data_IF_890434049463
#
_entry.id   IF_890434049463
#
_cell.length_a   1.000
_cell.length_b   1.000
_cell.length_c   1.000
_cell.angle_alpha   90.00
_cell.angle_beta   90.00
_cell.angle_gamma   90.00
#
_symmetry.space_group_name_H-M   'P 1'
#
loop_
_entity.id
_entity.type
_entity.pdbx_description
1 polymer ?
#
# COMPACT_ATOMS: atom_id res chain seq x y z
N UNK A 1 -7.13 5.95 -17.06
CA UNK A 1 -7.03 5.85 -15.43
C UNK A 1 -7.22 4.72 -15.70
N UNK A 2 -7.09 3.59 -14.59
CA UNK A 2 -7.77 2.39 -13.88
C UNK A 2 -9.34 2.60 -13.99
N UNK A 3 -10.05 1.60 -14.63
CA UNK A 3 -11.58 1.01 -14.41
C UNK A 3 -11.57 0.93 -13.12
N UNK A 4 -12.50 1.58 -12.52
CA UNK A 4 -12.56 0.91 -10.53
C UNK A 4 -13.53 -0.54 -10.86
N UNK A 5 -12.90 -1.24 -9.56
CA UNK A 5 -13.27 -2.52 -9.26
C UNK A 5 -14.44 -2.45 -8.25
N UNK A 6 -15.49 -3.26 -8.35
CA UNK A 6 -16.61 -2.71 -7.29
C UNK A 6 -16.93 -4.05 -7.19
N UNK A 7 -17.01 -4.71 -5.91
CA UNK A 7 -17.22 -6.22 -5.28
C UNK A 7 -18.22 -5.86 -4.44
N UNK A 8 -19.27 -7.12 -4.18
CA UNK A 8 -19.67 -6.78 -2.56
C UNK A 8 -18.94 -6.90 -1.58
N UNK A 9 -19.25 -6.96 -0.41
CA UNK A 9 -18.72 -7.32 0.66
C UNK A 9 -18.27 -8.70 1.14
N UNK A 10 -19.45 -9.50 0.76
CA UNK A 10 -19.17 -11.24 0.77
C UNK A 10 -18.43 -11.72 -0.28
N UNK A 11 -17.87 -11.12 -1.66
CA UNK A 11 -16.92 -11.34 -2.72
C UNK A 11 -15.41 -10.59 -2.11
N UNK A 12 -15.84 -10.24 -1.37
CA UNK A 12 -14.17 -9.61 -0.58
C UNK A 12 -13.87 -10.14 0.21
N UNK A 13 -14.60 -10.43 0.83
CA UNK A 13 -14.25 -11.85 2.36
C UNK A 13 -14.01 -13.30 1.36
N UNK A 14 -14.73 -13.75 0.39
CA UNK A 14 -13.84 -14.91 -0.38
C UNK A 14 -12.47 -14.18 -0.83
N UNK A 15 -12.63 -13.77 -1.41
CA UNK A 15 -10.97 -13.30 -1.88
C UNK A 15 -9.92 -13.20 -0.77
N UNK A 16 -10.16 -12.68 0.00
CA UNK A 16 -9.01 -12.31 1.05
C UNK A 16 -9.37 -12.65 2.42
N UNK A 17 -8.03 -12.99 3.06
CA UNK A 17 -7.94 -13.30 4.42
C UNK A 17 -8.52 -12.59 5.31
N UNK A 18 -8.52 -13.05 6.39
CA UNK A 18 -9.28 -12.64 7.98
C UNK A 18 -8.70 -11.11 7.88
N UNK A 19 -7.09 -11.04 7.73
CA UNK A 19 -6.27 -10.01 8.05
C UNK A 19 -6.45 -9.17 6.91
N UNK A 20 -6.30 -9.98 5.61
CA UNK A 20 -6.19 -8.61 4.70
C UNK A 20 -7.68 -8.07 4.38
N UNK A 21 -8.43 -8.65 4.86
CA UNK A 21 -9.98 -8.11 4.77
C UNK A 21 -10.16 -6.90 5.61
N UNK A 22 -9.05 -6.69 6.85
CA UNK A 22 -9.62 -6.04 7.56
C UNK A 22 -8.88 -4.88 7.37
N UNK A 23 -7.59 -5.22 7.02
CA UNK A 23 -6.91 -3.86 6.14
C UNK A 23 -7.26 -3.31 5.12
N UNK A 24 -7.67 -3.75 4.55
CA UNK A 24 -8.43 -3.35 2.65
C UNK A 24 -9.62 -2.90 2.81
N UNK A 25 -10.29 -3.51 3.69
CA UNK A 25 -11.72 -3.09 3.21
C UNK A 25 -12.37 -2.58 4.64
N UNK A 26 -11.52 -2.23 5.96
CA UNK A 26 -11.79 -1.98 7.43
C UNK A 26 -10.88 -1.14 8.10
N UNK A 27 -10.00 -0.70 6.87
CA UNK A 27 -9.20 0.60 7.31
C UNK A 27 -8.79 0.43 8.08
N UNK A 28 -8.11 -1.38 8.61
CA UNK A 28 -6.30 -1.67 9.69
C UNK A 28 -5.55 -1.41 9.62
N UNK A 29 -4.58 -1.52 10.35
CA UNK A 29 -3.06 -1.38 10.03
C UNK A 29 -2.21 -2.88 10.55
N UNK A 30 -1.88 -2.98 9.70
CA UNK A 30 -0.81 -4.07 10.94
C UNK A 30 -0.06 -3.58 11.81
N UNK A 31 0.50 -4.25 12.61
CA UNK A 31 1.71 -4.24 13.56
C UNK A 31 3.06 -3.91 12.92
N UNK A 32 3.75 -2.91 13.49
CA UNK A 32 4.95 -2.62 12.58
C UNK A 32 5.88 -3.84 13.02
N UNK A 33 6.98 -3.67 11.99
CA UNK A 33 7.77 -5.00 12.04
C UNK A 33 6.99 -6.34 12.32
N UNK A 34 6.12 -6.85 11.42
CA UNK A 34 5.91 -8.10 11.44
C UNK A 34 4.83 -8.40 9.59
N UNK A 35 5.22 -7.41 9.26
CA UNK A 35 4.85 -7.68 7.60
C UNK A 35 5.75 -7.92 7.19
N UNK A 36 5.64 -8.90 6.03
CA UNK A 36 6.39 -9.69 5.44
C UNK A 36 7.06 -9.50 4.36
N UNK A 37 6.55 -7.94 4.07
CA UNK A 37 7.84 -7.13 2.95
C UNK A 37 8.45 -5.82 3.67
N UNK A 38 8.27 -6.02 5.14
CA UNK A 38 9.19 -5.06 5.29
C UNK A 38 10.38 -5.01 5.17
N UNK A 39 11.44 -5.89 5.20
CA UNK A 39 12.42 -5.89 4.81
C UNK A 39 12.82 -6.75 3.64
N UNK A 40 11.96 -6.63 2.57
CA UNK A 40 12.44 -7.38 1.57
C UNK A 40 13.19 -6.39 0.70
N UNK A 41 13.95 -6.87 -0.07
CA UNK A 41 14.83 -5.81 -0.94
C UNK A 41 14.71 -6.50 -1.91
N UNK A 42 14.43 -7.65 -2.37
CA UNK A 42 13.79 -8.44 -3.46
C UNK A 42 13.70 -7.50 -5.08
N UNK A 43 14.27 -8.05 -6.00
CA UNK A 43 14.02 -6.87 -7.18
C UNK A 43 12.18 -7.78 -7.91
N UNK A 44 11.91 -6.35 -7.83
CA UNK A 44 10.04 -6.81 -8.47
C UNK A 44 9.40 -5.64 -8.37
N UNK A 45 8.09 -6.03 -8.36
CA UNK A 45 7.01 -5.09 -8.59
C UNK A 45 6.01 -5.59 -7.25
N UNK A 46 5.62 -4.76 -6.36
CA UNK A 46 4.23 -4.94 -5.73
C UNK A 46 3.06 -4.22 -6.03
N UNK A 47 1.79 -5.68 -5.80
CA UNK A 47 0.69 -4.72 -6.18
C UNK A 47 -0.57 -5.34 -5.06
N UNK A 48 -1.56 -4.87 -5.97
CA UNK A 48 -2.65 -4.58 -4.95
C UNK A 48 -2.69 -6.27 -4.54
N UNK A 49 -3.49 -6.88 -3.43
CA UNK A 49 -3.50 -8.17 -3.37
C UNK A 49 -5.38 -8.22 -3.58
N UNK A 50 -5.43 -7.46 -3.58
CA UNK A 50 -7.42 -7.56 -3.51
C UNK A 50 -7.97 -7.61 -4.98
N UNK A 51 -6.40 -6.75 -5.96
CA UNK A 51 -6.77 -6.89 -7.47
C UNK A 51 -5.80 -6.99 -8.68
N UNK A 52 -4.37 -6.86 -7.57
CA UNK A 52 -3.31 -7.43 -8.84
C UNK A 52 -2.93 -5.93 -9.30
N UNK A 53 -3.69 -4.44 -9.64
CA UNK A 53 -2.76 -3.32 -9.63
C UNK A 53 -1.62 -3.28 -9.23
N UNK A 54 -0.76 -2.84 -10.35
CA UNK A 54 1.04 -2.55 -10.23
C UNK A 54 0.41 -1.59 -8.92
N UNK A 55 1.13 -0.83 -8.19
CA UNK A 55 1.05 -0.06 -6.96
C UNK A 55 2.80 0.55 -6.67
N UNK A 56 3.50 -0.22 -6.71
CA UNK A 56 4.89 0.66 -6.22
C UNK A 56 6.09 -0.60 -6.88
N UNK A 57 7.16 -0.07 -6.80
CA UNK A 57 8.42 -0.84 -7.72
C UNK A 57 9.39 -1.14 -6.78
N UNK A 58 9.96 -2.22 -6.43
CA UNK A 58 10.92 -2.30 -5.36
C UNK A 58 12.18 -1.21 -5.09
N UNK A 59 12.62 -0.88 -6.72
CA UNK A 59 13.76 0.66 -6.69
C UNK A 59 13.16 1.73 -6.47
N UNK A 60 11.98 1.87 -6.01
CA UNK A 60 11.39 2.68 -5.05
C UNK A 60 11.02 2.97 -3.57
N UNK A 61 11.34 1.61 -3.48
CA UNK A 61 11.08 0.84 -1.45
C UNK A 61 12.60 1.52 -0.50
N UNK A 62 12.40 2.25 0.70
CA UNK A 62 13.55 2.23 1.10
C UNK A 62 13.40 1.90 2.78
N UNK A 63 14.55 1.91 3.14
CA UNK A 63 14.30 1.38 5.20
C UNK A 63 14.33 2.58 5.47
N UNK A 64 13.37 2.69 6.28
CA UNK A 64 12.44 4.30 6.52
C UNK A 64 12.74 3.98 7.98
N UNK A 65 12.82 3.13 8.88
CA UNK A 65 12.83 2.61 10.19
C UNK A 65 11.65 2.76 10.53
N UNK A 66 10.19 2.61 10.31
CA UNK A 66 8.95 2.98 10.58
C UNK A 66 8.65 1.70 10.84
N UNK A 67 8.70 0.17 10.03
CA UNK A 67 8.77 -0.73 10.78
C UNK A 67 7.21 -1.28 9.53
N UNK A 68 6.93 -0.89 8.47
CA UNK A 68 5.86 -0.89 7.41
C UNK A 68 6.88 -0.58 6.27
N UNK A 69 6.99 -1.60 4.89
CA UNK A 69 7.16 -0.89 3.71
C UNK A 69 7.01 0.30 3.85
N UNK A 70 8.07 1.20 3.02
CA UNK A 70 8.13 2.69 2.77
C UNK A 70 8.87 2.55 1.12
N UNK A 71 7.93 3.59 0.40
CA UNK A 71 8.40 3.84 -0.83
C UNK A 71 8.55 5.24 -1.13
N UNK A 72 9.35 5.60 -2.13
CA UNK A 72 9.55 7.00 -2.18
C UNK A 72 8.23 7.57 -3.34
N UNK A 73 7.62 6.86 -4.00
CA UNK A 73 6.69 7.18 -5.42
C UNK A 73 5.90 5.85 -5.52
N UNK A 74 4.66 6.18 -6.10
CA UNK A 74 3.80 5.21 -6.57
C UNK A 74 4.56 4.52 -8.31
N UNK A 75 4.05 3.56 -8.19
CA UNK A 75 4.66 2.79 -9.87
C UNK A 75 4.11 3.64 -10.56
N UNK A 76 2.84 4.71 -10.56
CA UNK A 76 2.44 5.48 -11.75
C UNK A 76 1.47 6.88 -10.94
N UNK A 77 1.50 7.74 -11.96
CA UNK A 77 0.74 8.40 -10.71
C UNK A 77 -0.67 8.53 -10.29
N UNK A 78 -1.02 8.09 -11.49
CA UNK A 78 -3.00 7.05 -10.88
C UNK A 78 -2.49 5.70 -10.79
N UNK A 79 -2.13 5.22 -10.09
CA UNK A 79 -1.95 3.81 -9.29
C UNK A 79 -2.99 3.84 -7.71
N UNK A 80 -2.11 4.99 -7.33
CA UNK A 80 -3.05 5.75 -5.89
C UNK A 80 -3.77 6.42 -5.69
N UNK A 81 -4.78 6.72 -4.90
CA UNK A 81 -5.70 7.85 -4.66
C UNK A 81 -5.63 8.35 -3.04
N UNK A 82 -5.21 9.71 -2.89
CA UNK A 82 -5.28 9.88 -1.85
C UNK A 82 -6.27 10.81 -1.29
N UNK A 83 -6.55 11.12 -0.12
CA UNK A 83 -8.12 11.06 1.06
C UNK A 83 -7.52 11.44 2.08
N UNK A 84 -7.99 12.84 2.61
CA UNK A 84 -7.84 12.79 4.27
C UNK A 84 -8.65 12.07 4.82
N UNK A 85 -7.40 11.74 6.35
CA UNK A 85 -8.49 10.66 6.78
C UNK A 85 -8.11 11.72 8.37
N UNK A 86 -9.06 11.84 8.98
CA UNK A 86 -9.34 12.22 10.58
C UNK A 86 -9.30 11.21 11.57
N UNK A 87 -9.39 10.44 11.52
CA UNK A 87 -9.06 8.77 12.31
C UNK A 87 -8.14 9.51 13.34
N UNK A 88 -8.81 9.07 14.90
CA UNK A 88 -7.68 8.77 16.01
C UNK A 88 -7.24 10.90 16.34
N UNK A 89 -8.40 11.54 15.93
CA UNK A 89 -7.65 13.17 16.10
C UNK A 89 -6.70 13.46 15.41
N UNK A 90 -5.84 12.96 14.38
CA UNK A 90 -4.76 13.68 13.49
C UNK A 90 -5.16 13.60 12.56
N UNK A 91 -4.73 14.35 11.53
CA UNK A 91 -5.10 14.83 10.05
C UNK A 91 -3.87 14.23 9.40
N UNK A 92 -4.31 13.29 8.78
CA UNK A 92 -2.96 12.24 7.91
C UNK A 92 -3.41 12.32 6.30
N UNK A 93 -3.12 11.68 5.50
CA UNK A 93 -3.21 11.23 3.98
C UNK A 93 -3.16 10.19 4.00
N UNK A 94 -4.56 9.34 3.64
CA UNK A 94 -4.48 7.99 3.65
C UNK A 94 -4.56 8.14 2.07
N UNK A 95 -3.47 6.38 1.82
CA UNK A 95 -3.28 6.23 0.23
C UNK A 95 -4.17 5.04 -0.33
N UNK A 96 -5.48 4.82 -0.98
CA UNK A 96 -6.04 3.81 -1.21
C UNK A 96 -5.57 3.21 -2.83
N UNK A 97 -5.85 2.01 -3.13
CA UNK A 97 -5.59 1.48 -4.25
C UNK A 97 -6.70 2.29 -5.27
N UNK A 98 -6.17 2.63 -6.67
CA UNK A 98 -7.11 3.50 -7.16
C UNK A 98 -7.88 2.89 -7.92
N UNK A 99 -8.28 1.58 -8.31
CA UNK A 99 -9.13 0.31 -8.78
C UNK A 99 -9.72 0.10 -7.56
N UNK A 100 -10.01 -0.30 -7.02
CA UNK A 100 -10.97 -1.61 -5.50
C UNK A 100 -10.87 -0.40 -4.50
N UNK A 101 -10.29 0.47 -4.62
CA UNK A 101 -10.56 1.40 -3.62
C UNK A 101 -10.19 1.15 -1.83
N UNK A 102 -8.99 -0.10 -1.90
CA UNK A 102 -8.49 -0.89 -0.72
C UNK A 102 -7.55 0.06 0.31
N UNK A 103 -8.10 0.24 1.59
CA UNK A 103 -6.86 1.19 2.13
C UNK A 103 -5.40 0.34 2.00
N UNK A 104 -4.54 0.89 1.45
CA UNK A 104 -3.22 0.67 1.48
C UNK A 104 -2.59 0.87 2.60
N UNK A 105 -2.42 2.48 3.18
CA UNK A 105 -1.33 3.21 4.19
C UNK A 105 -1.74 4.47 4.43
N UNK A 106 -0.51 5.17 4.36
CA UNK A 106 -0.81 6.63 4.47
C UNK A 106 0.48 7.07 4.15
N UNK A 107 0.56 8.36 3.42
CA UNK A 107 1.87 9.29 3.39
C UNK A 107 1.73 10.65 3.77
N UNK A 108 3.07 10.30 4.20
CA UNK A 108 4.02 11.42 4.67
C UNK A 108 5.02 12.38 4.16
N UNK A 109 5.19 13.79 4.54
CA UNK A 109 6.16 14.55 3.87
C UNK A 109 7.54 14.17 4.62
N UNK A 110 7.92 13.43 5.15
CA UNK A 110 9.01 13.12 5.77
C UNK A 110 9.89 11.97 5.27
N UNK A 111 9.94 12.00 3.90
CA UNK A 111 10.72 10.81 3.00
C UNK A 111 12.09 11.94 2.64
N UNK A 112 13.00 11.31 1.71
CA UNK A 112 14.03 11.16 1.36
C UNK A 112 13.63 12.48 0.12
N UNK A 113 14.82 14.13 0.67
CA UNK A 113 14.16 15.31 -0.27
C UNK A 113 15.30 14.88 -1.39
N UNK A 114 15.87 14.36 -1.94
CA UNK A 114 16.60 14.29 -3.31
C UNK A 114 15.58 13.03 -4.21
N UNK A 115 14.45 12.89 -3.59
CA UNK A 115 13.49 11.52 -4.50
C UNK A 115 12.43 12.53 -4.32
N UNK A 116 11.53 13.47 -3.67
CA UNK A 116 10.35 13.99 -3.59
C UNK A 116 10.05 14.33 -2.20
N UNK A 117 10.72 14.09 -1.37
CA UNK A 117 10.26 14.10 -0.43
C UNK A 117 9.19 13.43 0.61
N UNK A 118 8.69 12.43 0.45
CA UNK A 118 7.28 11.75 0.53
C UNK A 118 7.65 10.45 0.74
N UNK A 119 6.98 9.73 2.03
CA UNK A 119 6.91 8.43 2.03
C UNK A 119 5.95 7.70 2.40
N UNK A 120 6.14 6.87 1.71
CA UNK A 120 4.46 5.88 1.51
C UNK A 120 4.27 4.90 2.64
N UNK A 121 4.12 5.07 3.20
CA UNK A 121 3.72 4.10 4.03
C UNK A 121 2.76 2.90 4.54
N UNK A 122 3.14 1.63 3.76
CA UNK A 122 2.08 0.84 2.81
C UNK A 122 2.01 -0.66 4.01
N UNK A 123 0.90 -0.98 4.69
CA UNK A 123 0.63 -2.71 4.60
C UNK A 123 1.42 -3.40 4.09
N UNK A 124 2.21 -4.40 4.16
CA UNK A 124 2.31 -5.58 3.97
C UNK A 124 1.21 -6.41 3.23
N UNK A 125 0.05 -6.17 4.46
CA UNK A 125 -0.91 -7.33 3.58
C UNK A 125 -1.92 -7.00 2.88
N UNK A 126 -1.62 -5.52 2.42
CA UNK A 126 -2.07 -4.92 1.11
C UNK A 126 -1.51 -5.13 0.13
N UNK A 127 -0.08 -5.79 0.13
CA UNK A 127 0.90 -5.52 -1.00
C UNK A 127 0.60 -7.57 -1.54
N UNK A 128 0.51 -7.92 -2.80
CA UNK A 128 1.57 -8.97 -2.98
C UNK A 128 2.51 -8.91 -3.86
N UNK A 129 3.62 -9.50 -3.64
CA UNK A 129 4.84 -9.33 -4.44
C UNK A 129 5.44 -9.54 -5.71
N UNK A 130 5.70 -9.80 -6.78
CA UNK A 130 5.82 -10.26 -8.07
C UNK A 130 7.39 -10.44 -8.11
N UNK A 131 8.59 -11.10 -8.15
CA UNK A 131 9.81 -11.02 -8.14
C UNK A 131 10.45 -10.56 -9.88
N UNK A 132 11.18 -9.85 -10.10
CA UNK A 132 11.64 -9.31 -11.39
C UNK A 132 11.94 -10.99 -11.88
N UNK A 133 11.74 -11.22 -13.53
CA UNK A 133 12.17 -12.34 -13.97
C UNK A 133 13.36 -11.99 -14.56
N UNK A 134 14.31 -12.84 -14.67
CA UNK A 134 15.67 -12.85 -14.90
C UNK A 134 15.92 -13.59 -16.58
#
# INVERSE_FOLDING_TARGET
MPEKLTLTDAEWRERLTPEQYRILREHGTERAFTGKYEKNKAAGEYVCVACGQPLFESEDKFDSGSGWPSFVRPASEDAVEEHTDLAHGMARTEVVCSRCEGHLGHVFPDGPREQGGLRYCINSASLDFKPEDN
#
